data_IF_694034278939
#
_entry.id   IF_694034278939
#
_cell.length_a   1.000
_cell.length_b   1.000
_cell.length_c   1.000
_cell.angle_alpha   90.00
_cell.angle_beta   90.00
_cell.angle_gamma   90.00
#
_symmetry.space_group_name_H-M   'P 1'
#
loop_
_entity.id
_entity.type
_entity.pdbx_description
1 polymer ?
#
# COMPACT_ATOMS: atom_id res chain seq x y z
N UNK A 1 3.77 4.38 14.89
CA UNK A 1 5.02 3.99 14.58
C UNK A 1 4.94 3.41 12.45
N UNK A 2 6.07 4.60 11.79
CA UNK A 2 6.43 4.26 10.67
C UNK A 2 6.75 3.04 10.34
N UNK A 3 6.31 2.16 9.61
CA UNK A 3 6.83 1.00 8.85
C UNK A 3 7.12 1.25 7.27
N UNK A 4 7.91 1.02 6.71
CA UNK A 4 7.61 0.63 5.25
C UNK A 4 6.79 0.18 4.64
N UNK A 5 5.80 -0.54 5.17
CA UNK A 5 5.11 -1.76 4.74
C UNK A 5 3.68 -0.87 4.49
N UNK A 6 3.43 0.23 5.69
CA UNK A 6 2.37 1.06 5.58
C UNK A 6 2.83 2.21 5.27
N UNK A 7 3.51 2.61 4.36
CA UNK A 7 4.07 3.79 3.27
C UNK A 7 3.01 3.96 2.37
N UNK A 8 1.73 5.19 2.35
CA UNK A 8 1.26 5.24 1.90
C UNK A 8 1.38 6.54 0.83
N UNK A 9 1.37 6.90 0.17
CA UNK A 9 1.54 7.84 -1.34
C UNK A 9 0.42 9.47 -0.37
N UNK A 10 0.15 9.78 0.63
CA UNK A 10 -0.50 10.74 1.28
C UNK A 10 0.13 12.01 1.14
N UNK A 11 -0.10 13.08 0.78
CA UNK A 11 0.91 14.36 1.53
C UNK A 11 0.56 14.97 3.01
N UNK A 12 1.13 15.59 3.31
CA UNK A 12 1.26 15.51 4.57
C UNK A 12 0.10 16.20 5.21
N UNK A 13 -1.16 16.83 4.44
CA UNK A 13 -1.80 16.73 5.59
C UNK A 13 -2.83 15.87 5.56
N UNK A 14 -3.16 14.64 4.85
CA UNK A 14 -3.80 13.48 4.47
C UNK A 14 -3.19 12.76 5.50
N UNK A 15 -1.70 12.70 5.50
CA UNK A 15 -0.69 12.19 6.49
C UNK A 15 -1.37 12.51 7.81
N UNK A 16 -1.28 13.61 8.02
CA UNK A 16 -1.51 14.11 9.72
C UNK A 16 -3.24 13.75 9.77
N UNK A 17 -3.86 13.75 9.14
CA UNK A 17 -5.68 13.39 9.36
C UNK A 17 -5.64 11.75 9.68
N UNK A 18 -5.02 11.15 9.06
CA UNK A 18 -5.07 9.73 8.97
C UNK A 18 -4.67 9.56 10.40
N UNK A 19 -3.74 9.94 11.02
CA UNK A 19 -3.22 9.59 12.81
C UNK A 19 -4.19 10.05 13.29
N UNK A 20 -5.08 11.21 13.03
CA UNK A 20 -5.78 11.90 14.18
C UNK A 20 -7.12 11.12 14.20
N UNK A 21 -7.45 10.33 13.13
CA UNK A 21 -8.86 10.00 12.83
C UNK A 21 -9.05 8.53 13.17
N UNK A 22 -7.68 7.65 12.25
CA UNK A 22 -7.53 6.57 12.18
C UNK A 22 -6.38 5.86 12.95
N UNK A 23 -6.73 4.67 14.15
CA UNK A 23 -5.71 3.49 14.04
C UNK A 23 -5.67 2.48 12.80
N UNK A 24 -4.60 2.50 12.28
CA UNK A 24 -3.94 1.72 11.09
C UNK A 24 -3.04 0.64 11.45
N UNK A 25 -3.95 -0.67 11.06
CA UNK A 25 -2.91 -1.90 11.62
C UNK A 25 -2.28 -2.77 10.46
N UNK A 26 -1.29 -3.10 10.36
CA UNK A 26 -0.96 -4.16 9.33
C UNK A 26 -0.39 -5.70 9.59
N UNK A 27 -1.65 -6.53 8.75
CA UNK A 27 -1.75 -7.70 9.57
C UNK A 27 -0.56 -8.50 8.82
N UNK A 28 0.05 -9.58 9.23
CA UNK A 28 0.71 -10.45 8.44
C UNK A 28 0.64 -10.95 7.38
N UNK A 29 -0.57 -10.94 6.43
CA UNK A 29 -0.87 -10.95 4.90
C UNK A 29 -0.80 -10.01 4.43
N UNK A 30 0.00 -8.51 4.90
CA UNK A 30 -0.01 -7.18 4.07
C UNK A 30 -1.00 -7.01 4.18
N UNK A 31 -2.20 -7.23 4.71
CA UNK A 31 -3.45 -6.55 4.35
C UNK A 31 -3.07 -5.09 5.91
N UNK A 32 -3.90 -3.76 5.38
CA UNK A 32 -3.75 -3.13 5.85
C UNK A 32 -5.27 -2.74 6.58
N UNK A 33 -5.51 -2.82 7.75
CA UNK A 33 -7.22 -2.23 8.50
C UNK A 33 -6.70 -1.25 9.08
N UNK A 34 -7.58 -0.14 8.81
CA UNK A 34 -8.19 1.18 9.19
C UNK A 34 -9.52 1.00 10.36
N UNK A 35 -9.40 1.70 11.18
CA UNK A 35 -10.30 1.64 12.28
C UNK A 35 -10.55 3.09 12.71
N UNK A 36 -11.91 3.74 12.51
CA UNK A 36 -11.99 4.72 13.06
C UNK A 36 -12.58 4.95 14.10
N UNK A 37 -12.71 6.00 15.06
CA UNK A 37 -12.48 6.23 16.52
C UNK A 37 -14.11 5.72 16.92
N UNK A 38 -15.16 5.89 15.52
CA UNK A 38 -16.61 4.82 15.97
C UNK A 38 -16.33 3.29 16.10
N UNK A 39 -15.38 3.06 15.52
CA UNK A 39 -15.00 1.33 15.37
C UNK A 39 -15.70 1.04 14.14
N UNK A 40 -15.64 1.75 13.35
CA UNK A 40 -15.53 1.07 11.84
C UNK A 40 -14.01 0.90 11.46
N UNK A 41 -14.33 -0.45 10.45
CA UNK A 41 -13.35 -1.34 10.19
C UNK A 41 -12.95 -0.95 8.87
N UNK A 42 -12.34 -1.03 8.00
CA UNK A 42 -11.91 -1.01 6.28
C UNK A 42 -10.86 -1.65 6.03
N UNK A 43 -10.29 -2.51 5.54
CA UNK A 43 -9.53 -3.51 5.00
C UNK A 43 -9.07 -3.21 3.41
N UNK A 44 -7.77 -3.18 3.28
CA UNK A 44 -7.08 -2.98 1.98
C UNK A 44 -6.17 -4.14 1.78
N UNK A 45 -6.84 -5.03 1.25
CA UNK A 45 -5.72 -5.76 0.37
C UNK A 45 -4.25 -5.47 -0.09
N UNK A 46 -3.27 -6.08 0.13
CA UNK A 46 -2.15 -5.46 -0.26
C UNK A 46 -2.21 -5.58 -1.74
N UNK A 47 -2.10 -4.09 -2.73
CA UNK A 47 -2.04 -4.31 -4.44
C UNK A 47 -1.21 -5.53 -4.55
N UNK A 48 -1.89 -6.71 -5.29
CA UNK A 48 -0.70 -7.48 -6.03
C UNK A 48 -0.23 -6.74 -6.90
N UNK A 49 1.26 -6.39 -6.98
CA UNK A 49 1.95 -6.17 -8.32
C UNK A 49 1.93 -7.12 -8.89
N UNK A 50 1.17 -7.42 -9.91
CA UNK A 50 1.81 -7.98 -10.89
C UNK A 50 2.73 -7.08 -11.74
N UNK A 51 3.91 -7.44 -11.59
CA UNK A 51 5.07 -7.05 -12.71
C UNK A 51 4.47 -7.15 -13.79
N UNK A 52 4.77 -6.03 -14.68
CA UNK A 52 4.62 -6.44 -16.23
C UNK A 52 5.36 -7.09 -16.68
N UNK A 53 3.76 -8.44 -17.66
CA UNK A 53 4.58 -9.09 -18.56
C UNK A 53 6.21 -8.73 -19.23
N UNK A 54 7.39 -9.18 -18.95
CA UNK A 54 7.93 -8.84 -20.00
C UNK A 54 8.07 -9.69 -20.52
N UNK A 55 7.19 -9.63 -21.40
CA UNK A 55 7.52 -10.41 -22.99
C UNK A 55 8.69 -10.79 -23.20
N UNK A 56 9.32 -11.60 -23.81
CA UNK A 56 10.73 -11.77 -24.28
C UNK A 56 11.44 -10.20 -25.29
N UNK A 57 12.25 -9.67 -24.27
CA UNK A 57 13.32 -8.67 -25.46
C UNK A 57 13.70 -9.47 -26.25
N UNK A 58 13.20 -9.41 -27.44
CA UNK A 58 13.52 -9.82 -28.73
C UNK A 58 14.89 -9.12 -29.25
N UNK A 59 16.23 -9.67 -28.56
CA UNK A 59 17.60 -8.84 -29.01
C UNK A 59 17.39 -8.61 -30.44
N UNK A 60 17.69 -7.25 -30.74
CA UNK A 60 17.77 -6.80 -32.48
C UNK A 60 19.37 -7.93 -32.67
N UNK A 61 19.04 -8.82 -33.79
CA UNK A 61 19.99 -9.12 -33.96
C UNK A 61 21.14 -8.47 -35.21
N UNK A 62 22.19 -8.65 -34.60
CA UNK A 62 23.16 -7.63 -35.37
C UNK A 62 23.13 -7.56 -36.85
N UNK A 63 24.02 -6.67 -37.38
CA UNK A 63 24.77 -6.45 -38.20
C UNK A 63 26.41 -5.53 -38.30
#
# INVERSE_FOLDING_TARGET
MTSEQNLQCLCRHHHRAKHAIFTVRAEPDGTIVWITRGGWIFRRHPHRHRPPRHGPHRRPQGD
#
